data_IF_404165972511
#
_entry.id   IF_404165972511
#
_cell.length_a   1.000
_cell.length_b   1.000
_cell.length_c   1.000
_cell.angle_alpha   90.00
_cell.angle_beta   90.00
_cell.angle_gamma   90.00
#
_symmetry.space_group_name_H-M   'P 1'
#
loop_
_entity.id
_entity.type
_entity.pdbx_description
1 polymer ?
#
# COMPACT_ATOMS: atom_id res chain seq x y z
N UNK A 1 42.46 21.88 -9.66
CA UNK A 1 41.99 20.46 -9.00
C UNK A 1 42.11 20.09 -7.81
N UNK A 2 41.62 19.48 -6.85
CA UNK A 2 41.58 18.64 -5.92
C UNK A 2 42.59 17.40 -6.17
N UNK A 3 43.68 17.26 -5.85
CA UNK A 3 44.10 16.13 -5.88
C UNK A 3 45.00 15.41 -4.53
N UNK A 4 45.75 14.32 -4.64
CA UNK A 4 46.73 13.96 -3.45
C UNK A 4 47.90 14.41 -3.50
N UNK A 5 48.03 15.78 -3.80
CA UNK A 5 48.89 16.63 -3.24
C UNK A 5 48.48 18.01 -2.45
N UNK A 6 47.11 18.13 -2.35
CA UNK A 6 46.18 19.26 -2.08
C UNK A 6 46.11 18.83 -0.41
N UNK A 7 46.29 20.01 -0.07
CA UNK A 7 46.51 19.67 1.88
C UNK A 7 45.72 20.67 2.13
N UNK A 8 44.82 20.03 2.63
CA UNK A 8 43.09 20.37 3.30
C UNK A 8 43.14 20.77 4.83
N UNK A 9 42.71 21.44 5.39
CA UNK A 9 41.94 21.79 6.57
C UNK A 9 40.45 21.90 6.70
N UNK A 10 40.56 20.92 7.98
CA UNK A 10 38.58 21.13 7.72
C UNK A 10 38.41 21.80 9.20
N UNK A 11 37.11 22.73 9.04
CA UNK A 11 37.00 23.50 10.12
C UNK A 11 35.37 22.61 10.48
N UNK A 12 34.84 22.19 11.29
CA UNK A 12 33.36 21.44 10.68
C UNK A 12 32.58 22.10 11.40
N UNK A 13 32.85 23.44 11.84
CA UNK A 13 31.94 24.66 12.66
C UNK A 13 30.82 23.71 13.86
N UNK A 14 29.46 23.98 13.20
CA UNK A 14 28.53 22.65 14.00
C UNK A 14 28.01 21.59 13.67
N UNK A 15 28.95 21.25 12.58
CA UNK A 15 28.73 20.05 11.86
C UNK A 15 29.44 18.68 12.45
N UNK A 16 29.34 17.41 12.35
CA UNK A 16 29.95 16.37 12.80
C UNK A 16 30.81 15.60 11.87
N UNK A 17 31.05 16.74 10.83
CA UNK A 17 32.12 16.24 9.51
C UNK A 17 33.35 15.82 10.46
N UNK A 18 33.61 14.92 10.01
CA UNK A 18 35.30 14.61 10.25
C UNK A 18 36.15 14.70 9.26
N UNK A 19 37.74 14.57 9.49
CA UNK A 19 38.88 14.49 8.41
C UNK A 19 38.74 13.19 7.55
N UNK A 20 38.24 12.22 8.26
CA UNK A 20 38.24 10.76 8.08
C UNK A 20 36.72 10.91 6.83
N UNK A 21 35.96 11.35 7.58
CA UNK A 21 34.49 11.39 6.67
C UNK A 21 34.76 12.49 5.20
N UNK A 22 35.91 13.62 5.31
CA UNK A 22 36.11 14.68 4.26
C UNK A 22 36.84 13.67 3.36
N UNK A 23 37.98 12.98 3.67
CA UNK A 23 38.62 11.73 2.42
C UNK A 23 38.39 11.10 1.68
N UNK A 24 37.33 10.54 2.47
CA UNK A 24 36.26 8.96 2.31
C UNK A 24 35.17 9.95 0.96
N UNK A 25 34.56 11.20 1.16
CA UNK A 25 33.96 11.99 0.36
C UNK A 25 34.42 12.22 -1.09
N UNK A 26 36.38 12.55 -0.77
CA UNK A 26 36.70 13.64 -1.81
C UNK A 26 36.93 12.02 -2.51
N UNK A 27 37.50 10.80 -2.13
CA UNK A 27 37.88 9.88 -2.52
C UNK A 27 36.40 9.24 -3.94
N UNK A 28 35.42 8.79 -3.19
CA UNK A 28 34.10 8.58 -3.71
C UNK A 28 33.74 9.76 -5.17
N UNK A 29 33.90 10.78 -4.78
CA UNK A 29 33.92 12.09 -6.07
C UNK A 29 34.56 11.80 -7.32
N UNK A 30 36.46 11.54 -6.49
CA UNK A 30 37.20 11.14 -7.71
C UNK A 30 37.01 9.87 -8.02
N UNK A 31 36.29 8.58 -7.57
CA UNK A 31 35.73 7.61 -8.17
C UNK A 31 34.72 7.83 -9.02
N UNK A 32 33.77 8.79 -8.73
CA UNK A 32 32.62 8.49 -9.58
C UNK A 32 33.12 9.37 -11.02
N UNK A 33 33.66 10.59 -10.51
CA UNK A 33 34.11 11.85 -11.33
C UNK A 33 35.22 11.43 -11.67
N UNK A 34 35.78 10.79 -13.23
CA UNK A 34 37.70 10.60 -12.83
C UNK A 34 38.08 11.51 -13.77
N UNK A 35 38.38 12.62 -13.59
CA UNK A 35 39.10 13.64 -14.03
C UNK A 35 40.57 13.25 -14.67
N UNK A 36 40.91 14.29 -15.76
CA UNK A 36 39.56 14.90 -16.60
C UNK A 36 38.75 13.68 -17.47
N UNK A 37 38.09 14.52 -17.68
CA UNK A 37 36.38 13.62 -18.32
C UNK A 37 36.98 13.71 -19.88
N UNK A 38 37.09 12.65 -20.70
CA UNK A 38 36.83 12.35 -21.97
C UNK A 38 35.95 13.73 -22.90
N UNK A 39 36.56 14.48 -24.18
CA UNK A 39 35.62 15.05 -24.86
C UNK A 39 34.69 14.18 -25.09
N UNK A 40 33.36 15.01 -25.14
CA UNK A 40 32.21 14.37 -25.64
C UNK A 40 32.09 14.54 -27.05
N UNK A 41 31.79 12.96 -27.90
CA UNK A 41 31.39 13.34 -29.23
C UNK A 41 30.04 14.09 -29.60
N UNK A 42 30.02 14.42 -30.67
CA UNK A 42 29.15 14.96 -31.48
C UNK A 42 27.85 14.41 -31.18
N UNK A 43 27.65 13.02 -31.52
CA UNK A 43 26.27 12.24 -31.47
C UNK A 43 25.07 12.47 -29.98
N UNK A 44 26.21 12.24 -28.87
CA UNK A 44 25.46 12.02 -27.44
C UNK A 44 24.98 13.97 -27.73
N UNK A 45 25.99 14.90 -27.85
CA UNK A 45 25.06 16.75 -27.47
C UNK A 45 23.82 16.83 -28.44
N UNK A 46 23.71 15.76 -29.53
CA UNK A 46 22.51 16.06 -30.42
C UNK A 46 21.14 15.47 -29.77
N UNK A 47 21.34 14.55 -28.59
CA UNK A 47 19.53 14.43 -28.03
C UNK A 47 19.81 14.85 -26.67
N UNK A 48 18.78 14.75 -25.67
CA UNK A 48 18.52 15.51 -24.61
C UNK A 48 19.69 14.34 -23.29
N UNK A 49 19.98 15.34 -22.56
CA UNK A 49 21.31 15.27 -21.54
C UNK A 49 20.42 13.50 -20.76
N UNK A 50 21.37 12.04 -20.42
CA UNK A 50 20.73 11.57 -19.54
C UNK A 50 21.91 11.15 -18.51
N UNK A 51 21.60 10.65 -17.50
CA UNK A 51 22.53 10.35 -15.90
C UNK A 51 23.34 9.14 -16.97
N UNK A 52 24.53 9.07 -16.47
CA UNK A 52 25.59 8.10 -16.68
C UNK A 52 26.38 7.79 -15.66
N UNK A 53 26.30 8.09 -14.74
CA UNK A 53 27.00 7.75 -12.88
C UNK A 53 26.12 8.46 -12.17
N UNK A 54 25.95 7.66 -11.19
CA UNK A 54 25.28 8.99 -9.89
C UNK A 54 25.81 8.31 -8.66
N UNK A 55 26.22 9.35 -7.90
CA UNK A 55 26.45 8.82 -6.70
C UNK A 55 25.44 9.85 -5.72
N UNK A 56 24.98 9.15 -4.59
CA UNK A 56 24.25 9.39 -3.91
C UNK A 56 25.10 9.09 -1.87
N UNK A 57 25.44 10.24 -1.75
CA UNK A 57 25.82 10.35 -0.61
C UNK A 57 24.79 10.42 0.68
N UNK A 58 24.98 9.93 1.93
CA UNK A 58 23.84 10.18 2.91
C UNK A 58 24.74 10.79 3.85
N UNK A 59 23.72 10.82 5.45
CA UNK A 59 24.23 12.21 6.15
C UNK A 59 25.60 12.61 6.27
N UNK A 60 26.16 13.29 5.18
CA UNK A 60 27.16 14.05 4.77
C UNK A 60 27.41 15.09 6.19
N UNK A 61 28.10 14.65 6.37
CA UNK A 61 28.33 15.87 8.03
C UNK A 61 27.55 15.87 9.27
N UNK A 62 26.39 14.50 9.47
CA UNK A 62 25.31 14.40 10.39
C UNK A 62 25.78 12.90 10.88
N UNK A 63 25.84 12.91 11.73
CA UNK A 63 25.71 12.00 13.02
C UNK A 63 24.70 11.39 13.20
N UNK A 64 23.58 10.22 12.65
CA UNK A 64 22.25 9.96 12.88
C UNK A 64 22.03 9.63 14.58
N UNK A 65 23.09 9.37 15.05
CA UNK A 65 23.38 8.76 16.86
C UNK A 65 24.32 9.70 17.51
N UNK A 66 24.38 10.50 17.13
CA UNK A 66 24.70 11.48 17.92
C UNK A 66 24.43 11.83 19.35
N UNK A 67 22.83 11.61 19.82
CA UNK A 67 22.31 11.84 20.95
C UNK A 67 22.87 10.32 21.66
N UNK A 68 22.41 9.52 21.16
CA UNK A 68 22.48 7.60 21.56
C UNK A 68 24.32 7.94 22.03
N UNK A 69 25.42 8.04 21.54
CA UNK A 69 26.66 8.53 22.09
C UNK A 69 27.17 9.47 22.97
N UNK A 70 26.64 10.26 23.01
CA UNK A 70 26.63 11.52 23.76
C UNK A 70 25.80 10.68 24.94
N UNK A 71 24.76 9.91 25.16
CA UNK A 71 24.43 9.68 26.41
C UNK A 71 24.69 8.30 26.79
N UNK A 72 25.66 7.64 26.09
CA UNK A 72 25.96 6.35 26.23
C UNK A 72 24.95 5.44 26.06
N UNK A 73 24.03 5.39 25.17
CA UNK A 73 22.54 4.66 24.96
C UNK A 73 22.81 3.41 24.58
N UNK A 74 22.70 2.51 25.24
CA UNK A 74 22.76 0.62 24.62
C UNK A 74 21.27 0.70 24.04
N UNK A 75 21.49 -0.12 23.09
CA UNK A 75 20.51 -0.93 22.72
C UNK A 75 20.28 -1.91 22.70
N UNK A 76 18.51 -2.23 23.75
CA UNK A 76 18.17 -3.11 23.89
C UNK A 76 16.87 -4.12 23.10
N UNK A 77 17.04 -3.97 21.92
CA UNK A 77 15.88 -4.38 20.46
C UNK A 77 16.46 -5.60 19.93
N UNK A 78 16.55 -5.97 18.92
CA UNK A 78 16.71 -6.87 18.06
C UNK A 78 17.10 -5.64 16.81
N UNK A 79 16.29 -5.18 16.73
CA UNK A 79 15.55 -4.05 15.31
C UNK A 79 16.83 -3.39 14.73
N UNK A 80 17.38 -3.65 13.61
CA UNK A 80 18.58 -2.97 12.90
C UNK A 80 18.44 -2.65 11.59
N UNK A 81 17.10 -2.26 11.26
CA UNK A 81 16.89 -1.35 10.11
C UNK A 81 16.98 -0.07 10.30
N UNK A 82 17.72 0.48 9.15
CA UNK A 82 18.24 1.39 9.32
C UNK A 82 16.97 2.55 8.82
N UNK A 83 15.90 2.14 8.19
CA UNK A 83 14.67 3.53 8.30
C UNK A 83 13.44 2.93 9.51
N UNK A 84 13.94 2.14 10.73
CA UNK A 84 13.46 1.96 11.39
C UNK A 84 14.10 1.36 13.11
N UNK A 85 15.48 2.09 13.37
CA UNK A 85 16.11 1.40 14.42
C UNK A 85 15.54 1.01 15.90
N UNK A 86 16.44 0.73 16.11
CA UNK A 86 15.61 0.42 17.57
C UNK A 86 14.40 0.03 18.40
N UNK A 87 14.29 0.33 19.13
CA UNK A 87 12.70 0.40 20.16
C UNK A 87 11.74 1.36 19.71
N UNK A 88 12.39 2.68 19.65
CA UNK A 88 12.04 3.67 19.16
C UNK A 88 11.59 4.19 17.73
N UNK A 89 11.87 3.25 16.86
CA UNK A 89 11.71 2.97 15.61
C UNK A 89 12.44 4.42 15.11
N UNK A 90 13.91 5.02 14.89
CA UNK A 90 14.89 5.98 14.48
C UNK A 90 14.83 6.04 13.23
N UNK A 91 14.91 6.85 12.01
CA UNK A 91 15.46 6.84 10.78
C UNK A 91 16.99 7.05 10.78
N UNK A 92 17.56 6.51 10.05
CA UNK A 92 19.26 6.84 10.71
C UNK A 92 19.51 7.68 8.95
N UNK A 93 18.31 7.80 7.71
CA UNK A 93 19.03 8.51 6.61
C UNK A 93 18.46 9.54 6.78
N UNK A 94 18.73 10.87 7.14
CA UNK A 94 18.34 12.23 7.36
C UNK A 94 18.56 13.04 6.51
N UNK A 95 19.77 12.59 5.55
CA UNK A 95 19.77 13.55 4.47
C UNK A 95 20.51 13.10 3.37
N UNK A 96 20.38 13.22 2.18
CA UNK A 96 20.95 12.76 0.70
C UNK A 96 21.53 13.67 -0.20
N UNK A 97 22.66 13.84 -0.38
CA UNK A 97 23.20 14.45 -1.49
C UNK A 97 23.40 14.01 -2.90
N UNK A 98 22.39 13.93 -3.27
CA UNK A 98 22.71 13.22 -5.18
C UNK A 98 23.62 14.00 -6.35
N UNK A 99 24.79 13.25 -6.44
CA UNK A 99 25.67 13.68 -7.40
C UNK A 99 25.49 13.48 -8.86
N UNK A 100 24.79 13.54 -9.79
CA UNK A 100 25.05 13.51 -10.99
C UNK A 100 25.68 13.45 -12.55
N UNK A 101 27.06 12.75 -13.26
CA UNK A 101 27.64 12.55 -14.11
C UNK A 101 26.49 12.51 -15.57
N UNK A 102 26.39 13.55 -16.31
CA UNK A 102 25.15 13.22 -17.02
C UNK A 102 26.66 12.86 -18.45
N UNK A 103 25.37 12.39 -19.30
CA UNK A 103 25.92 12.07 -21.05
C UNK A 103 27.01 13.33 -22.00
N UNK A 104 26.59 14.46 -21.10
CA UNK A 104 27.41 16.06 -21.73
C UNK A 104 28.18 16.46 -20.56
N UNK A 105 28.76 15.54 -19.75
CA UNK A 105 29.79 15.59 -19.02
C UNK A 105 29.46 16.90 -17.81
N UNK A 106 28.15 17.44 -17.72
CA UNK A 106 27.92 18.38 -17.02
C UNK A 106 27.26 17.48 -15.47
N UNK A 107 28.19 17.90 -13.97
CA UNK A 107 27.11 17.56 -12.92
C UNK A 107 26.80 18.60 -11.96
N UNK A 108 25.95 17.70 -11.84
CA UNK A 108 24.54 18.19 -10.96
C UNK A 108 24.72 17.54 -9.83
N UNK A 109 24.00 18.93 -8.73
CA UNK A 109 23.86 17.92 -7.31
C UNK A 109 22.85 18.83 -7.03
N UNK A 110 22.25 17.74 -6.38
CA UNK A 110 20.84 18.02 -5.42
C UNK A 110 20.88 17.67 -4.25
N UNK A 111 20.78 18.07 -3.18
CA UNK A 111 20.45 17.66 -1.68
C UNK A 111 18.81 18.00 -1.14
N UNK A 112 18.67 16.83 -0.53
CA UNK A 112 17.21 16.40 0.25
C UNK A 112 17.53 16.45 1.58
N UNK A 113 17.34 17.19 2.25
CA UNK A 113 16.75 16.97 3.86
C UNK A 113 15.36 17.47 4.35
N UNK A 114 15.00 17.10 5.64
CA UNK A 114 13.51 16.77 5.98
C UNK A 114 12.94 15.65 6.03
N UNK A 115 11.57 15.60 6.51
CA UNK A 115 11.19 14.63 6.93
C UNK A 115 11.04 13.01 5.53
N UNK A 116 10.65 13.63 4.48
CA UNK A 116 11.01 13.23 3.33
C UNK A 116 12.04 12.73 2.34
N UNK A 117 13.24 12.90 3.03
CA UNK A 117 14.38 13.00 1.96
C UNK A 117 14.78 12.07 1.48
N UNK A 118 14.61 11.02 2.15
CA UNK A 118 14.82 9.93 0.95
C UNK A 118 14.00 9.71 0.00
N UNK A 119 12.29 9.74 0.08
CA UNK A 119 11.73 9.06 -0.53
C UNK A 119 11.97 10.52 -2.05
N UNK A 120 11.79 11.59 -1.25
CA UNK A 120 11.73 12.45 -2.09
C UNK A 120 13.14 12.69 -3.37
N UNK A 121 14.27 12.33 -2.78
CA UNK A 121 15.54 11.77 -3.51
C UNK A 121 14.97 10.28 -4.59
N UNK A 122 14.20 9.27 -4.08
CA UNK A 122 13.72 8.63 -4.49
C UNK A 122 12.89 9.09 -6.11
N UNK A 123 12.02 9.38 -5.52
CA UNK A 123 11.27 9.94 -6.76
C UNK A 123 11.72 10.88 -7.56
N UNK A 124 12.77 11.59 -7.62
CA UNK A 124 13.42 12.75 -8.02
C UNK A 124 14.78 11.83 -9.31
N UNK A 125 14.98 10.54 -8.48
CA UNK A 125 15.81 10.12 -8.99
C UNK A 125 15.48 8.94 -10.52
N UNK A 126 14.10 8.22 -9.85
CA UNK A 126 13.05 7.38 -10.55
C UNK A 126 12.73 8.33 -11.74
N UNK A 127 12.66 9.32 -12.24
CA UNK A 127 11.81 10.46 -12.80
C UNK A 127 12.90 10.82 -13.30
N UNK A 128 14.12 10.87 -13.07
CA UNK A 128 15.07 11.66 -13.92
C UNK A 128 15.86 10.11 -14.34
N UNK A 129 15.40 8.73 -14.75
CA UNK A 129 16.06 7.77 -14.85
C UNK A 129 15.93 7.34 -16.75
N UNK A 130 16.77 7.21 -17.11
CA UNK A 130 16.74 7.57 -18.90
C UNK A 130 15.92 6.08 -19.15
N UNK A 131 14.57 6.53 -20.23
CA UNK A 131 14.04 5.07 -21.13
C UNK A 131 15.25 3.99 -21.66
N UNK A 132 14.58 2.83 -21.68
CA UNK A 132 15.20 1.81 -21.89
C UNK A 132 16.67 0.87 -21.24
N UNK A 133 17.02 -0.12 -21.63
CA UNK A 133 18.52 -0.67 -20.99
C UNK A 133 19.30 -0.31 -20.43
N UNK A 134 20.03 1.07 -21.04
CA UNK A 134 20.91 1.65 -20.48
C UNK A 134 20.58 2.58 -19.33
N UNK A 135 20.93 2.03 -18.11
CA UNK A 135 20.59 2.55 -17.05
C UNK A 135 22.17 2.90 -15.98
N UNK A 136 22.18 4.13 -15.65
CA UNK A 136 23.32 4.93 -15.16
C UNK A 136 23.87 4.17 -14.02
N UNK A 137 25.04 3.80 -13.61
CA UNK A 137 25.62 3.02 -12.59
C UNK A 137 25.32 4.34 -11.39
N UNK A 138 24.17 3.74 -9.96
CA UNK A 138 23.84 4.10 -8.99
C UNK A 138 25.58 3.37 -8.20
N UNK A 139 26.09 4.58 -6.88
CA UNK A 139 26.40 4.26 -5.80
C UNK A 139 26.18 4.85 -4.84
N UNK A 140 25.60 4.13 -3.88
CA UNK A 140 25.16 4.81 -2.24
C UNK A 140 26.29 4.86 -1.53
N UNK A 141 26.85 6.01 -0.74
CA UNK A 141 27.87 6.00 -0.13
C UNK A 141 27.77 7.14 1.30
N UNK A 142 28.36 6.58 2.36
CA UNK A 142 27.84 6.60 3.96
C UNK A 142 29.02 6.95 4.86
N UNK A 143 29.49 7.79 5.44
CA UNK A 143 30.58 7.86 6.37
C UNK A 143 30.34 8.04 7.14
N UNK A 144 29.15 8.44 8.05
CA UNK A 144 29.00 8.66 9.26
C UNK A 144 29.92 7.59 10.12
N UNK A 145 30.05 8.10 11.57
CA UNK A 145 30.81 7.58 12.89
C UNK A 145 30.20 6.19 13.00
N UNK A 146 28.81 5.76 12.92
CA UNK A 146 28.33 4.63 12.83
C UNK A 146 27.37 4.19 12.18
N UNK A 147 27.28 3.12 12.30
CA UNK A 147 26.51 2.11 11.04
C UNK A 147 25.96 2.70 9.29
N UNK A 148 27.25 3.38 8.87
CA UNK A 148 27.29 3.70 7.53
C UNK A 148 27.78 2.91 6.60
N UNK A 149 27.86 1.69 7.07
CA UNK A 149 27.70 0.58 5.84
C UNK A 149 25.94 0.27 5.63
N UNK A 150 25.69 -0.24 6.63
CA UNK A 150 24.68 -0.50 7.04
C UNK A 150 23.04 0.34 6.50
N UNK A 151 23.68 1.51 6.76
CA UNK A 151 22.95 2.92 5.78
C UNK A 151 22.86 2.81 4.76
N UNK A 152 24.07 3.05 3.69
CA UNK A 152 24.73 2.84 2.53
C UNK A 152 23.72 1.69 2.00
N UNK A 153 24.21 0.64 2.15
CA UNK A 153 23.68 -0.49 1.94
C UNK A 153 22.09 -0.59 1.76
N UNK A 154 21.07 0.09 2.74
CA UNK A 154 19.82 0.16 3.13
C UNK A 154 19.33 0.93 1.99
N UNK A 155 19.83 2.32 1.78
CA UNK A 155 19.79 3.08 0.92
C UNK A 155 19.41 2.52 -0.70
N UNK A 156 20.94 1.59 -0.95
CA UNK A 156 20.85 0.92 -2.22
C UNK A 156 20.13 0.32 -2.59
N UNK A 157 19.55 -0.86 -1.82
CA UNK A 157 18.46 -1.53 -1.60
C UNK A 157 17.50 -1.32 -2.38
N UNK A 158 17.05 -0.84 -1.64
CA UNK A 158 15.39 0.44 -1.64
C UNK A 158 15.75 1.23 -2.99
N UNK A 159 16.69 1.98 -3.70
CA UNK A 159 16.76 2.63 -5.19
C UNK A 159 16.56 1.46 -5.94
N UNK A 160 17.61 0.40 -6.05
CA UNK A 160 17.83 -0.67 -6.84
C UNK A 160 16.19 -1.25 -6.84
N UNK A 161 15.87 -1.73 -6.21
CA UNK A 161 14.33 -2.41 -6.16
C UNK A 161 13.13 -1.42 -6.82
N UNK A 162 13.42 -0.24 -6.37
CA UNK A 162 12.24 0.70 -6.78
C UNK A 162 12.82 1.04 -8.80
N UNK A 163 13.78 1.07 -8.82
CA UNK A 163 14.36 1.53 -10.25
C UNK A 163 13.74 -0.18 -10.96
N UNK A 164 14.33 -1.20 -10.00
CA UNK A 164 14.13 -2.67 -10.80
C UNK A 164 12.04 -2.78 -11.07
N UNK A 165 11.56 -2.38 -10.08
CA UNK A 165 10.21 -2.46 -10.34
C UNK A 165 9.93 -1.15 -11.12
N UNK A 166 10.09 -0.06 -11.32
CA UNK A 166 9.69 1.09 -12.06
C UNK A 166 10.28 0.22 -14.12
N UNK A 167 11.49 0.37 -13.98
CA UNK A 167 11.70 -1.23 -15.40
C UNK A 167 11.07 -2.10 -15.76
N UNK A 168 10.20 -2.61 -14.80
CA UNK A 168 9.35 -4.02 -14.80
C UNK A 168 8.66 -3.30 -16.22
N UNK A 169 7.86 -2.08 -16.05
CA UNK A 169 6.16 -1.26 -16.75
C UNK A 169 5.16 -2.22 -16.42
N UNK A 170 5.02 -2.98 -14.81
CA UNK A 170 3.76 -3.18 -14.61
C UNK A 170 3.25 -2.29 -13.71
N UNK A 171 3.17 -1.34 -13.42
CA UNK A 171 2.36 -0.24 -12.96
C UNK A 171 2.29 -0.66 -11.44
N UNK A 172 3.59 -0.88 -10.88
CA UNK A 172 3.53 -1.37 -9.30
C UNK A 172 3.41 -0.11 -8.53
N UNK A 173 2.52 -0.31 -7.07
CA UNK A 173 3.05 0.32 -5.83
C UNK A 173 4.29 -0.10 -5.32
N UNK A 174 5.05 0.49 -4.64
CA UNK A 174 5.53 -0.01 -3.87
C UNK A 174 5.72 0.20 -2.40
N UNK A 175 5.57 -0.38 -1.52
CA UNK A 175 4.93 0.11 -0.08
C UNK A 175 6.56 -0.08 0.62
N UNK A 176 6.87 0.73 1.72
CA UNK A 176 7.58 1.25 2.47
C UNK A 176 7.58 1.83 3.86
N UNK A 177 8.50 1.45 4.87
CA UNK A 177 7.89 2.11 6.60
C UNK A 177 9.21 2.34 6.65
N UNK A 178 9.01 3.64 6.85
CA UNK A 178 9.90 4.50 7.60
C UNK A 178 9.08 4.41 8.91
N UNK A 179 10.28 4.59 9.97
CA UNK A 179 9.79 4.67 11.27
C UNK A 179 8.76 3.98 11.73
N UNK A 180 7.01 4.54 12.17
CA UNK A 180 6.31 4.55 12.47
C UNK A 180 5.57 4.88 10.63
N UNK A 181 5.70 5.34 10.08
CA UNK A 181 5.21 5.70 8.74
C UNK A 181 5.09 4.97 7.58
N UNK A 182 4.42 4.96 6.63
CA UNK A 182 4.22 4.51 5.44
C UNK A 182 4.38 4.86 4.58
N UNK A 183 4.89 4.71 3.25
CA UNK A 183 5.24 5.59 1.99
C UNK A 183 4.97 4.72 0.54
N UNK A 184 3.91 4.98 -0.23
CA UNK A 184 3.79 3.98 -1.40
C UNK A 184 4.26 4.97 -2.61
N UNK A 185 5.53 4.41 -3.35
CA UNK A 185 5.44 5.43 -4.96
C UNK A 185 4.66 4.41 -5.72
N UNK A 186 4.11 4.85 -6.44
CA UNK A 186 3.23 4.58 -7.62
C UNK A 186 4.07 4.94 -8.66
N UNK A 187 4.91 3.46 -9.43
CA UNK A 187 6.21 3.55 -10.08
C UNK A 187 5.65 3.64 -11.56
N UNK A 188 5.08 4.81 -12.09
CA UNK A 188 5.09 4.73 -13.70
C UNK A 188 5.74 5.52 -14.53
N UNK A 189 5.77 5.11 -15.56
CA UNK A 189 7.78 5.84 -16.13
C UNK A 189 7.29 6.90 -16.16
N UNK A 190 8.37 7.85 -16.08
CA UNK A 190 8.01 9.60 -16.30
C UNK A 190 7.37 10.57 -15.39
N UNK A 191 5.91 9.38 -14.07
CA UNK A 191 5.09 10.16 -13.39
C UNK A 191 5.16 9.39 -11.82
N UNK A 192 6.47 9.37 -11.62
CA UNK A 192 6.59 8.44 -10.24
C UNK A 192 5.86 9.44 -9.12
N UNK A 193 5.23 8.99 -8.28
CA UNK A 193 4.64 9.67 -7.37
C UNK A 193 4.87 9.21 -6.15
N UNK A 194 4.94 9.91 -5.06
CA UNK A 194 4.89 9.37 -3.80
C UNK A 194 3.70 9.56 -2.57
N UNK A 195 3.41 9.52 -1.66
CA UNK A 195 1.97 9.11 -1.09
C UNK A 195 3.02 8.96 0.28
N UNK A 196 2.59 9.84 1.74
CA UNK A 196 3.50 9.65 2.79
C UNK A 196 1.51 9.63 3.83
N UNK A 197 1.90 8.46 4.10
CA UNK A 197 0.67 7.49 5.37
C UNK A 197 1.08 7.73 6.57
N UNK A 198 0.63 8.55 7.52
CA UNK A 198 1.06 8.60 8.68
C UNK A 198 1.01 7.48 9.64
N UNK A 199 -0.13 6.72 9.73
CA UNK A 199 -0.46 5.59 10.31
C UNK A 199 -0.88 4.42 9.89
N UNK A 200 -1.33 3.54 10.25
CA UNK A 200 -2.11 2.11 9.82
C UNK A 200 -3.64 2.66 9.12
N UNK A 201 -4.31 3.29 9.80
CA UNK A 201 -5.82 3.51 9.29
C UNK A 201 -5.81 4.38 8.05
N UNK A 202 -4.44 4.95 7.57
CA UNK A 202 -3.95 5.79 6.47
C UNK A 202 -3.73 4.75 5.06
N UNK A 203 -2.91 4.01 5.43
CA UNK A 203 -2.57 3.00 4.82
C UNK A 203 -3.69 2.40 4.12
N UNK A 204 -4.68 1.53 5.62
CA UNK A 204 -6.26 1.42 5.34
C UNK A 204 -7.11 2.21 4.15
N UNK A 205 -6.91 3.27 4.66
CA UNK A 205 -7.44 4.37 3.64
C UNK A 205 -6.95 4.27 2.35
N UNK A 206 -5.61 4.15 1.87
CA UNK A 206 -5.14 4.53 0.50
C UNK A 206 -4.77 3.41 0.33
N UNK A 207 -5.09 1.98 0.58
CA UNK A 207 -4.59 0.47 -0.03
C UNK A 207 -6.75 0.22 -0.69
N UNK A 208 -7.76 1.07 0.04
CA UNK A 208 -8.71 0.86 -0.50
C UNK A 208 -9.56 1.96 -1.52
N UNK A 209 -8.71 3.12 -2.04
CA UNK A 209 -8.71 3.39 -3.16
C UNK A 209 -9.48 2.51 -4.33
N UNK A 210 -10.10 3.00 -5.00
CA UNK A 210 -10.37 2.31 -6.60
C UNK A 210 -9.06 3.10 -7.30
N UNK A 211 -9.13 1.94 -8.17
CA UNK A 211 -7.65 1.62 -9.48
C UNK A 211 -8.36 1.94 -10.48
N UNK A 212 -7.90 2.28 -11.19
CA UNK A 212 -8.52 2.29 -13.10
C UNK A 212 -7.85 0.90 -13.69
N UNK A 213 -7.04 0.46 -13.14
CA UNK A 213 -6.30 -0.82 -13.70
C UNK A 213 -5.67 -1.82 -12.63
N UNK A 214 -5.63 -2.67 -12.67
CA UNK A 214 -4.32 -3.98 -12.03
C UNK A 214 -3.34 -3.24 -11.59
N UNK A 215 -3.32 -3.01 -10.24
CA UNK A 215 -1.94 -2.67 -9.96
C UNK A 215 -1.33 -3.20 -8.81
N UNK A 216 -0.03 -4.49 -9.12
CA UNK A 216 0.80 -5.22 -8.44
C UNK A 216 0.74 -4.16 -7.42
N UNK A 217 1.05 -4.85 -5.93
CA UNK A 217 1.77 -4.06 -4.79
C UNK A 217 2.96 -4.61 -4.38
N UNK A 218 4.02 -4.02 -4.17
CA UNK A 218 5.68 -4.67 -4.00
C UNK A 218 5.62 -4.37 -2.33
N UNK A 219 5.75 -4.99 -1.90
CA UNK A 219 6.02 -4.62 -0.27
C UNK A 219 7.37 -4.96 0.18
N UNK A 220 8.30 -3.71 0.17
CA UNK A 220 9.29 -3.84 1.40
C UNK A 220 9.57 -5.12 2.31
N UNK A 221 10.79 -5.79 2.46
CA UNK A 221 10.54 -6.65 3.61
C UNK A 221 10.88 -6.24 4.62
N UNK A 222 11.21 -5.23 5.00
CA UNK A 222 11.05 -4.27 6.77
C UNK A 222 9.97 -3.78 6.77
N UNK A 223 9.22 -3.65 5.78
CA UNK A 223 7.61 -2.66 5.98
C UNK A 223 6.48 -4.05 6.78
N UNK A 224 5.63 -3.74 7.72
CA UNK A 224 4.51 -4.39 8.38
C UNK A 224 4.97 -5.65 9.56
N UNK A 225 6.34 -5.83 9.92
CA UNK A 225 6.75 -6.75 10.12
C UNK A 225 6.22 -7.38 11.24
N UNK A 226 5.09 -7.15 12.47
CA UNK A 226 4.42 -7.92 13.01
C UNK A 226 2.68 -7.48 12.81
N UNK A 227 2.54 -6.96 11.41
CA UNK A 227 1.01 -7.36 11.14
C UNK A 227 0.82 -7.76 9.74
N UNK A 228 -0.58 -8.22 9.92
CA UNK A 228 -1.44 -9.30 9.11
C UNK A 228 -1.45 -8.92 7.38
N UNK A 229 -0.86 -7.52 6.83
CA UNK A 229 -1.02 -7.36 5.81
C UNK A 229 0.57 -7.23 4.76
N UNK A 230 1.42 -7.91 6.06
CA UNK A 230 2.97 -8.26 5.30
C UNK A 230 2.56 -9.72 4.74
N UNK A 231 1.57 -10.35 5.18
CA UNK A 231 1.67 -11.86 4.54
C UNK A 231 0.62 -11.72 3.25
N UNK A 232 -0.77 -10.93 3.37
CA UNK A 232 -1.55 -11.05 2.54
C UNK A 232 -1.12 -10.34 1.40
N UNK A 233 -0.83 -8.87 1.51
CA UNK A 233 -0.31 -7.76 0.64
C UNK A 233 0.63 -8.33 -0.61
N UNK A 234 1.62 -9.07 -0.36
CA UNK A 234 2.60 -9.87 -1.36
C UNK A 234 1.62 -11.01 -1.98
N UNK A 235 0.32 -11.07 -2.24
CA UNK A 235 -0.52 -12.17 -2.29
C UNK A 235 -1.38 -11.80 -3.77
N UNK A 236 -1.48 -10.43 -4.01
CA UNK A 236 -2.28 -10.14 -5.09
C UNK A 236 -2.12 -10.62 -6.05
N UNK A 237 -3.18 -11.33 -6.64
CA UNK A 237 -3.20 -11.42 -8.18
C UNK A 237 -3.99 -10.95 -9.00
N UNK A 238 -3.97 -10.49 -10.48
CA UNK A 238 -4.93 -10.23 -11.27
C UNK A 238 -6.35 -10.81 -11.22
N UNK A 239 -7.60 -10.50 -12.09
CA UNK A 239 -8.07 -10.54 -12.12
C UNK A 239 -9.03 -11.87 -11.37
N UNK A 240 -8.66 -11.73 -10.00
CA UNK A 240 -8.95 -12.64 -8.92
C UNK A 240 -9.85 -11.79 -7.41
N UNK A 241 -10.55 -12.08 -7.32
CA UNK A 241 -11.19 -11.85 -5.73
C UNK A 241 -10.39 -12.67 -4.50
N UNK A 242 -9.55 -12.17 -3.93
CA UNK A 242 -8.68 -13.10 -2.74
C UNK A 242 -9.68 -12.09 -1.36
N UNK A 243 -10.31 -13.73 -0.46
CA UNK A 243 -10.67 -13.12 0.64
C UNK A 243 -9.74 -13.64 1.51
N UNK A 244 -9.43 -13.41 2.79
CA UNK A 244 -8.43 -13.00 3.71
C UNK A 244 -8.68 -13.33 4.86
N UNK A 245 -8.92 -13.44 5.78
CA UNK A 245 -9.79 -13.68 7.40
C UNK A 245 -8.77 -14.18 8.31
N UNK A 246 -8.67 -13.98 9.61
CA UNK A 246 -7.84 -14.19 10.47
C UNK A 246 -9.39 -13.99 11.89
N UNK A 247 -8.81 -15.45 12.64
CA UNK A 247 -9.72 -14.81 13.72
C UNK A 247 -8.65 -14.82 15.41
N UNK A 248 -9.19 -13.69 16.17
CA UNK A 248 -8.84 -13.74 17.01
C UNK A 248 -9.79 -12.99 18.36
N UNK A 249 -9.83 -13.48 19.46
CA UNK A 249 -10.31 -13.26 20.56
C UNK A 249 -11.84 -12.93 20.39
N UNK A 250 -12.77 -13.84 19.31
CA UNK A 250 -14.24 -13.79 19.22
C UNK A 250 -14.22 -12.55 18.06
N UNK A 251 -13.49 -12.39 17.41
CA UNK A 251 -13.72 -11.81 16.30
C UNK A 251 -13.00 -11.50 15.31
N UNK A 252 -13.41 -11.40 14.05
CA UNK A 252 -12.56 -11.82 12.93
C UNK A 252 -12.23 -10.48 11.86
N UNK A 253 -11.02 -10.34 11.56
CA UNK A 253 -10.55 -9.65 11.12
C UNK A 253 -10.82 -10.08 9.63
N UNK A 254 -11.37 -9.46 8.56
CA UNK A 254 -11.59 -9.90 6.95
C UNK A 254 -10.88 -8.86 6.14
N UNK A 255 -10.71 -9.43 5.02
CA UNK A 255 -9.92 -9.08 4.00
C UNK A 255 -10.03 -9.10 2.86
N UNK A 256 -10.08 -8.24 1.80
CA UNK A 256 -10.90 -8.84 0.64
C UNK A 256 -9.61 -7.92 -0.42
N UNK A 257 -8.61 -8.46 -1.16
CA UNK A 257 -8.17 -7.67 -2.29
C UNK A 257 -9.02 -8.00 -3.60
N UNK A 258 -9.38 -7.21 -4.26
CA UNK A 258 -10.31 -7.24 -5.36
C UNK A 258 -9.35 -7.29 -6.99
N UNK A 259 -10.24 -7.40 -7.60
CA UNK A 259 -9.67 -7.73 -8.99
C UNK A 259 -8.49 -6.50 -9.67
N UNK A 260 -8.24 -5.46 -9.11
CA UNK A 260 -7.62 -4.42 -9.09
C UNK A 260 -6.55 -4.22 -8.09
N UNK A 261 -6.44 -5.00 -6.90
CA UNK A 261 -5.75 -4.95 -6.23
C UNK A 261 -6.06 -3.77 -4.90
N UNK A 262 -6.96 -3.31 -4.87
CA UNK A 262 -8.03 -2.25 -3.97
C UNK A 262 -8.28 -3.34 -2.66
N UNK A 263 -7.64 -3.09 -1.65
CA UNK A 263 -8.04 -3.56 -0.63
C UNK A 263 -9.41 -3.21 0.85
N UNK A 264 -10.00 -3.86 0.59
CA UNK A 264 -11.03 -4.09 1.72
C UNK A 264 -10.85 -4.27 2.76
N UNK A 265 -11.83 -4.04 4.04
CA UNK A 265 -11.11 -3.90 5.47
C UNK A 265 -12.16 -4.23 6.11
N UNK A 266 -12.27 -5.17 7.08
CA UNK A 266 -14.18 -5.08 7.86
C UNK A 266 -13.33 -5.98 9.74
N UNK A 267 -13.74 -5.48 10.48
CA UNK A 267 -13.89 -6.20 11.74
C UNK A 267 -15.23 -7.18 11.82
N UNK A 268 -15.36 -7.90 12.13
CA UNK A 268 -16.76 -8.79 12.32
C UNK A 268 -16.85 -9.54 13.85
N UNK A 269 -17.79 -9.60 14.44
CA UNK A 269 -17.84 -10.65 15.19
C UNK A 269 -17.98 -12.40 14.64
N UNK A 270 -16.65 -13.01 15.42
CA UNK A 270 -17.28 -14.49 15.02
C UNK A 270 -17.89 -15.18 15.91
N UNK A 271 -18.03 -16.51 14.78
CA UNK A 271 -18.98 -17.35 15.68
C UNK A 271 -18.59 -18.31 14.98
N UNK A 272 -18.21 -18.50 13.51
CA UNK A 272 -17.77 -20.03 13.05
C UNK A 272 -17.63 -19.44 11.20
N UNK A 273 -17.10 -20.34 10.58
CA UNK A 273 -16.43 -19.70 9.50
C UNK A 273 -17.26 -19.97 8.41
N UNK A 274 -18.32 -20.73 8.45
CA UNK A 274 -19.96 -20.73 7.21
C UNK A 274 -20.24 -19.43 8.08
N UNK A 275 -20.75 -18.99 9.17
CA UNK A 275 -21.46 -17.97 9.58
C UNK A 275 -20.94 -16.52 8.90
N UNK A 276 -19.49 -16.95 8.80
CA UNK A 276 -18.76 -15.13 8.20
C UNK A 276 -18.57 -15.07 7.00
N UNK A 277 -18.34 -16.56 6.19
CA UNK A 277 -18.29 -16.77 4.66
C UNK A 277 -19.37 -16.75 3.64
N UNK A 278 -20.12 -17.80 3.89
CA UNK A 278 -21.46 -18.11 3.21
C UNK A 278 -21.96 -16.27 3.11
N UNK A 279 -22.57 -15.48 3.71
CA UNK A 279 -23.03 -14.32 3.14
C UNK A 279 -22.17 -13.59 2.31
N UNK A 280 -20.63 -13.38 2.14
CA UNK A 280 -19.98 -12.78 1.73
C UNK A 280 -19.65 -13.13 0.18
N UNK A 281 -19.45 -14.78 0.31
CA UNK A 281 -19.54 -15.71 -0.92
C UNK A 281 -20.86 -15.04 -1.81
N UNK A 282 -22.43 -15.11 -0.84
CA UNK A 282 -23.39 -14.89 -1.94
C UNK A 282 -23.40 -13.45 -2.48
N UNK A 283 -22.76 -12.15 -1.56
CA UNK A 283 -22.69 -11.12 -1.97
C UNK A 283 -21.60 -11.12 -3.42
N UNK A 284 -20.19 -11.64 -3.32
CA UNK A 284 -19.09 -11.97 -4.38
C UNK A 284 -19.94 -11.88 -5.02
N UNK A 285 -20.47 -13.52 -5.37
CA UNK A 285 -21.45 -14.15 -6.61
C UNK A 285 -22.34 -13.24 -7.04
N UNK A 286 -22.96 -12.55 -6.47
CA UNK A 286 -24.15 -11.41 -6.99
C UNK A 286 -23.48 -10.39 -7.94
N UNK A 287 -22.60 -10.21 -7.26
CA UNK A 287 -21.49 -8.93 -8.07
C UNK A 287 -21.62 -9.42 -9.77
N UNK A 288 -21.18 -10.93 -9.52
CA UNK A 288 -20.55 -11.10 -10.72
C UNK A 288 -22.10 -11.82 -11.44
N UNK A 289 -23.01 -12.19 -11.03
CA UNK A 289 -23.94 -12.35 -11.17
C UNK A 289 -24.64 -11.07 -12.22
N UNK A 290 -24.98 -9.70 -11.37
CA UNK A 290 -25.36 -8.86 -12.02
C UNK A 290 -24.34 -7.87 -13.54
N UNK A 291 -23.02 -8.40 -12.64
CA UNK A 291 -22.08 -7.59 -14.66
C UNK A 291 -22.91 -8.59 -15.70
N UNK A 292 -23.30 -9.84 -15.27
CA UNK A 292 -23.28 -11.11 -16.53
C UNK A 292 -25.12 -10.46 -16.97
N UNK A 293 -25.48 -10.15 -16.46
CA UNK A 293 -26.96 -9.08 -16.34
C UNK A 293 -26.84 -8.04 -17.30
N UNK A 294 -25.78 -7.18 -17.29
CA UNK A 294 -25.56 -6.15 -17.72
C UNK A 294 -24.85 -6.08 -19.09
N UNK A 295 -24.60 -7.30 -19.84
CA UNK A 295 -23.51 -7.79 -20.85
C UNK A 295 -24.61 -7.67 -21.98
N UNK A 296 -24.49 -7.33 -23.23
CA UNK A 296 -25.26 -7.02 -24.30
C UNK A 296 -25.54 -8.95 -24.78
N UNK A 297 -26.15 -9.54 -25.19
CA UNK A 297 -26.68 -11.17 -25.52
C UNK A 297 -25.57 -11.61 -26.72
N UNK A 298 -24.86 -10.57 -27.37
CA UNK A 298 -23.87 -11.42 -28.20
C UNK A 298 -22.70 -11.00 -27.78
N UNK A 299 -21.98 -10.22 -26.29
CA UNK A 299 -20.77 -10.56 -25.71
C UNK A 299 -20.14 -11.76 -25.63
N UNK A 300 -18.87 -11.99 -25.95
CA UNK A 300 -18.19 -13.33 -25.12
C UNK A 300 -18.39 -13.50 -24.03
N UNK A 301 -18.01 -14.78 -23.59
CA UNK A 301 -18.95 -15.05 -22.18
C UNK A 301 -17.99 -14.63 -21.72
N UNK A 302 -17.57 -13.03 -20.43
CA UNK A 302 -16.98 -12.95 -19.41
C UNK A 302 -16.00 -13.65 -18.98
N UNK A 303 -14.99 -13.78 -18.89
CA UNK A 303 -14.10 -14.49 -17.69
C UNK A 303 -13.85 -13.80 -16.50
N UNK A 304 -14.76 -14.27 -15.41
CA UNK A 304 -14.91 -13.80 -14.09
C UNK A 304 -13.83 -13.98 -13.29
N UNK A 305 -13.44 -13.15 -12.63
CA UNK A 305 -12.13 -12.94 -11.85
C UNK A 305 -12.59 -14.27 -10.55
N UNK A 306 -11.82 -15.59 -10.41
CA UNK A 306 -11.64 -16.55 -9.62
C UNK A 306 -12.14 -15.48 -8.17
N UNK A 307 -12.29 -16.37 -7.06
CA UNK A 307 -12.59 -15.96 -5.91
C UNK A 307 -11.97 -16.96 -4.78
N UNK A 308 -11.09 -16.86 -4.23
CA UNK A 308 -10.13 -17.58 -3.71
C UNK A 308 -9.97 -17.16 -1.73
N UNK A 309 -10.06 -18.31 -1.22
CA UNK A 309 -10.12 -18.21 0.09
C UNK A 309 -9.18 -18.17 1.00
N UNK A 310 -8.79 -17.84 2.03
CA UNK A 310 -7.77 -17.56 2.95
C UNK A 310 -7.61 -17.69 4.35
N UNK A 311 -7.38 -18.43 5.26
CA UNK A 311 -7.24 -18.36 6.65
C UNK A 311 -5.50 -17.91 6.87
N UNK A 312 -5.46 -16.49 7.77
CA UNK A 312 -4.22 -16.29 8.51
C UNK A 312 -4.19 -16.92 10.00
N UNK A 313 -2.90 -18.01 9.80
CA UNK A 313 -2.58 -18.19 11.34
C UNK A 313 -0.88 -18.17 11.59
N UNK A 314 -0.90 -18.41 12.95
CA UNK A 314 -1.94 -18.73 14.25
C UNK A 314 -3.37 -17.48 14.36
N UNK A 315 -4.45 -17.90 14.43
CA UNK A 315 -5.16 -17.39 15.15
C UNK A 315 -4.86 -17.20 16.92
N UNK A 316 -5.63 -16.43 17.06
CA UNK A 316 -5.46 -15.21 18.57
C UNK A 316 -4.79 -14.14 18.34
N UNK A 317 -4.20 -13.12 19.70
CA UNK A 317 -3.77 -12.39 20.02
C UNK A 317 -1.84 -12.08 19.43
N UNK A 318 -1.37 -13.43 18.90
CA UNK A 318 -0.42 -13.00 18.58
C UNK A 318 0.11 -12.23 17.29
N UNK A 319 1.15 -12.85 16.76
CA UNK A 319 1.64 -12.37 15.19
C UNK A 319 0.87 -13.63 14.25
N UNK A 320 0.32 -13.61 12.85
CA UNK A 320 0.34 -14.47 12.03
C UNK A 320 1.68 -14.72 11.75
N UNK A 321 1.53 -15.65 10.72
CA UNK A 321 3.00 -16.22 10.51
C UNK A 321 3.13 -16.89 9.32
N UNK A 322 1.15 -17.89 8.80
CA UNK A 322 1.21 -17.97 7.63
C UNK A 322 0.02 -18.17 7.21
N UNK A 323 -0.08 -17.74 5.56
CA UNK A 323 -1.88 -17.53 5.23
C UNK A 323 -1.69 -19.26 4.37
N UNK A 324 -2.75 -19.95 4.81
CA UNK A 324 -3.19 -21.40 4.34
C UNK A 324 -4.60 -21.14 3.22
N UNK A 325 -4.89 -22.14 2.03
CA UNK A 325 -5.71 -21.80 1.13
C UNK A 325 -7.09 -22.87 1.67
N UNK A 326 -7.87 -22.02 1.91
CA UNK A 326 -9.45 -22.60 2.31
C UNK A 326 -10.12 -22.70 0.71
N UNK A 327 -10.91 -23.80 1.21
CA UNK A 327 -11.76 -24.36 0.31
C UNK A 327 -13.22 -22.89 0.23
N UNK A 328 -14.02 -22.63 -1.22
CA UNK A 328 -14.76 -21.74 -1.41
C UNK A 328 -15.91 -21.94 -0.21
N UNK A 329 -17.24 -21.36 0.69
CA UNK A 329 -17.80 -21.66 1.66
C UNK A 329 -18.67 -22.63 0.95
N UNK A 330 -19.21 -23.38 1.17
CA UNK A 330 -20.41 -24.28 0.38
C UNK A 330 -21.88 -23.31 1.27
N UNK A 331 -22.72 -22.94 0.20
CA UNK A 331 -24.26 -21.99 0.42
C UNK A 331 -24.53 -23.27 0.92
N UNK A 332 -25.42 -23.78 1.61
CA UNK A 332 -26.22 -24.82 2.22
C UNK A 332 -27.75 -24.03 1.58
N UNK A 333 -28.44 -25.03 0.80
CA UNK A 333 -29.44 -25.58 -0.12
C UNK A 333 -30.52 -24.93 1.09
N UNK A 334 -30.56 -25.24 2.39
CA UNK A 334 -31.95 -25.69 2.92
C UNK A 334 -31.69 -24.88 4.36
N UNK A 335 -30.29 -23.67 4.35
CA UNK A 335 -30.08 -22.60 5.35
C UNK A 335 -31.03 -21.58 4.62
N UNK A 336 -32.14 -20.93 5.18
CA UNK A 336 -32.96 -19.70 4.94
C UNK A 336 -31.81 -18.83 5.75
N UNK A 337 -30.61 -18.37 5.47
CA UNK A 337 -29.90 -16.88 5.49
C UNK A 337 -31.15 -16.15 5.29
N UNK A 338 -30.98 -15.01 5.84
CA UNK A 338 -32.65 -13.64 5.89
C UNK A 338 -31.70 -13.21 4.93
N UNK A 339 -32.14 -12.97 3.18
CA UNK A 339 -31.25 -12.65 2.64
C UNK A 339 -32.32 -10.95 2.89
N UNK A 340 -31.27 -10.09 2.50
CA UNK A 340 -31.40 -8.68 2.74
C UNK A 340 -31.06 -8.28 1.39
N UNK A 341 -31.57 -7.73 0.36
CA UNK A 341 -30.79 -7.15 -1.00
C UNK A 341 -31.19 -5.38 -0.61
N UNK A 342 -30.36 -5.08 -1.50
CA UNK A 342 -30.28 -3.46 -1.37
C UNK A 342 -29.87 -3.05 -2.78
N UNK A 343 -30.60 -1.62 -2.82
CA UNK A 343 -30.61 -1.01 -4.04
C UNK A 343 -30.30 0.48 -3.47
N UNK A 344 -29.52 0.70 -4.74
CA UNK A 344 -28.74 2.29 -4.06
C UNK A 344 -28.93 2.87 -5.21
N UNK A 345 -29.40 4.09 -5.42
CA UNK A 345 -30.12 4.99 -6.68
C UNK A 345 -29.21 6.65 -6.19
N UNK A 346 -29.26 7.22 -7.44
CA UNK A 346 -29.06 8.94 -7.02
C UNK A 346 -30.71 9.64 -6.81
N UNK A 347 -30.11 10.21 -5.88
CA UNK A 347 -31.14 11.04 -5.40
C UNK A 347 -31.00 12.71 -6.10
N UNK A 348 -31.46 13.79 -5.31
CA UNK A 348 -30.77 15.00 -5.29
C UNK A 348 -29.22 15.07 -5.68
N UNK A 349 -28.94 16.23 -6.10
CA UNK A 349 -27.58 16.34 -6.60
C UNK A 349 -26.68 15.99 -4.82
N UNK A 350 -25.60 15.24 -4.81
CA UNK A 350 -24.96 14.37 -3.73
C UNK A 350 -25.59 13.75 -2.88
N UNK A 351 -26.51 13.07 -3.07
CA UNK A 351 -27.51 12.32 -2.07
C UNK A 351 -27.54 10.71 -3.11
N UNK A 352 -27.53 9.94 -2.17
CA UNK A 352 -27.85 8.41 -2.84
C UNK A 352 -29.45 8.41 -2.08
N UNK A 353 -30.21 7.64 -2.96
CA UNK A 353 -31.66 7.15 -2.18
C UNK A 353 -30.87 5.63 -2.06
N UNK A 354 -31.66 5.00 -0.59
CA UNK A 354 -31.18 3.94 -0.19
C UNK A 354 -33.06 3.06 -0.26
N UNK A 355 -33.01 1.71 -1.49
CA UNK A 355 -33.56 0.69 -1.40
C UNK A 355 -33.20 -0.55 -0.98
N UNK A 356 -34.67 -1.21 0.40
CA UNK A 356 -33.81 -2.59 1.00
C UNK A 356 -34.81 -3.57 0.59
N UNK A 357 -34.57 -4.62 0.17
CA UNK A 357 -36.04 -5.60 0.04
C UNK A 357 -35.35 -6.79 1.14
N UNK A 358 -36.36 -7.24 1.87
CA UNK A 358 -36.39 -8.41 2.97
C UNK A 358 -37.64 -9.46 2.93
N UNK A 359 -37.30 -10.44 2.14
CA UNK A 359 -38.36 -11.81 2.17
C UNK A 359 -38.99 -10.92 1.00
N UNK A 360 -38.85 -10.59 0.02
CA UNK A 360 -39.77 -10.10 -1.06
C UNK A 360 -40.18 -8.40 -0.34
N UNK A 361 -40.54 -8.20 0.69
CA UNK A 361 -41.27 -7.08 0.77
C UNK A 361 -39.76 -5.59 0.61
N UNK A 362 -40.74 -4.38 0.09
CA UNK A 362 -39.99 -3.36 -0.27
C UNK A 362 -39.99 -2.42 1.15
N UNK A 363 -38.88 -1.96 1.19
CA UNK A 363 -38.76 -0.82 2.34
C UNK A 363 -37.62 0.75 1.74
N UNK A 364 -37.98 1.35 1.52
CA UNK A 364 -37.69 2.86 0.74
C UNK A 364 -37.42 3.64 1.69
N UNK A 365 -36.57 4.74 1.48
CA UNK A 365 -36.05 5.85 1.73
C UNK A 365 -36.89 7.20 1.45
N UNK A 366 -37.62 6.81 0.60
CA UNK A 366 -38.83 7.24 0.41
C UNK A 366 -39.97 7.28 1.24
N UNK A 367 -40.29 6.57 0.86
CA UNK A 367 -41.53 5.83 2.57
C UNK A 367 -41.22 6.09 3.98
N UNK A 368 -39.87 5.64 4.57
CA UNK A 368 -39.40 5.65 5.90
C UNK A 368 -38.40 7.00 6.48
N UNK A 369 -38.00 7.41 5.35
CA UNK A 369 -36.97 8.63 5.79
C UNK A 369 -35.77 8.21 6.46
N UNK A 370 -35.21 8.95 7.51
CA UNK A 370 -34.49 8.51 9.05
C UNK A 370 -34.87 7.01 9.21
N UNK A 371 -35.75 6.65 9.35
CA UNK A 371 -36.51 5.66 10.04
C UNK A 371 -36.37 4.14 9.38
N UNK A 372 -35.46 4.47 8.06
CA UNK A 372 -35.73 2.71 7.23
C UNK A 372 -34.94 1.57 7.88
N UNK A 373 -33.74 1.83 8.45
CA UNK A 373 -32.83 1.06 8.92
C UNK A 373 -33.85 0.29 10.06
N UNK A 374 -34.66 1.23 11.18
CA UNK A 374 -35.06 0.82 12.35
C UNK A 374 -36.61 -0.01 11.96
N UNK A 375 -36.93 0.58 10.81
CA UNK A 375 -37.98 -0.12 10.17
C UNK A 375 -37.95 -1.91 9.79
N UNK A 376 -36.63 -2.06 9.12
CA UNK A 376 -36.08 -2.85 8.62
C UNK A 376 -35.61 -3.91 9.56
N UNK A 377 -34.90 -3.15 10.49
CA UNK A 377 -34.84 -3.94 11.78
C UNK A 377 -35.36 -4.87 12.92
N UNK A 378 -36.49 -4.08 12.73
CA UNK A 378 -38.16 -4.65 13.41
C UNK A 378 -38.66 -5.81 12.44
N UNK A 379 -38.55 -5.43 11.15
CA UNK A 379 -39.79 -6.74 10.30
C UNK A 379 -38.31 -7.87 10.49
N UNK A 380 -37.33 -7.66 10.38
CA UNK A 380 -35.89 -8.71 10.40
C UNK A 380 -36.10 -10.15 12.18
N UNK A 381 -36.54 -9.13 12.82
CA UNK A 381 -36.76 -9.47 14.16
C UNK A 381 -37.68 -10.42 14.47
N UNK A 382 -38.71 -10.00 14.02
CA UNK A 382 -40.37 -10.42 14.09
C UNK A 382 -39.82 -11.74 13.03
N UNK A 383 -39.10 -11.66 12.34
CA UNK A 383 -39.29 -12.92 10.86
C UNK A 383 -38.03 -14.10 11.41
N UNK A 384 -37.23 -13.75 12.85
CA UNK A 384 -36.65 -14.80 12.93
C UNK A 384 -36.89 -16.04 14.37
N UNK A 385 -36.98 -16.97 13.69
CA UNK A 385 -37.28 -18.00 14.11
C UNK A 385 -36.22 -18.73 14.90
N UNK A 386 -34.77 -18.23 14.66
CA UNK A 386 -33.92 -18.46 16.05
C UNK A 386 -33.60 -17.40 16.98
N UNK A 387 -33.67 -17.90 18.30
CA UNK A 387 -33.74 -17.39 19.19
C UNK A 387 -32.20 -16.51 19.48
N UNK A 388 -30.73 -17.04 18.50
CA UNK A 388 -29.56 -15.69 18.27
C UNK A 388 -29.84 -15.05 18.13
N UNK A 389 -29.27 -13.93 18.47
CA UNK A 389 -28.99 -12.81 17.98
C UNK A 389 -27.87 -12.60 17.29
N UNK A 390 -28.32 -12.94 15.42
CA UNK A 390 -27.15 -12.88 14.93
C UNK A 390 -27.21 -11.19 13.72
N UNK A 391 -25.90 -11.28 13.19
CA UNK A 391 -25.73 -10.15 12.46
C UNK A 391 -26.68 -10.38 11.51
N UNK A 392 -27.07 -9.14 10.81
CA UNK A 392 -28.16 -9.08 9.42
C UNK A 392 -26.37 -8.82 8.53
N UNK A 393 -27.01 -9.79 7.23
CA UNK A 393 -26.13 -9.15 5.30
C UNK A 393 -26.93 -9.20 5.29
N UNK A 394 -26.14 -8.47 4.18
CA UNK A 394 -26.49 -7.82 2.66
C UNK A 394 -25.97 -9.08 1.70
N UNK A 395 -26.66 -9.79 1.22
CA UNK A 395 -26.29 -10.91 0.11
C UNK A 395 -26.74 -10.35 -1.09
N UNK A 396 -26.63 -8.98 -1.65
CA UNK A 396 -27.20 -8.82 -2.81
C UNK A 396 -26.88 -7.24 -2.81
N UNK A 397 -26.38 -6.79 -3.96
CA UNK A 397 -26.51 -4.84 -3.41
C UNK A 397 -26.19 -4.45 -5.44
N UNK A 398 -27.51 -3.72 -5.61
CA UNK A 398 -27.66 -2.90 -6.93
C UNK A 398 -27.15 -1.62 -6.53
N UNK A 399 -25.93 -1.42 -7.72
CA UNK A 399 -25.19 0.11 -7.81
C UNK A 399 -25.66 0.68 -8.92
N UNK A 400 -26.34 0.06 -10.12
CA UNK A 400 -26.48 0.28 -11.40
C UNK A 400 -27.31 1.89 -11.44
N UNK A 401 -27.84 2.21 -10.51
CA UNK A 401 -28.97 3.75 -10.28
C UNK A 401 -27.66 4.52 -10.15
N UNK A 402 -26.69 4.46 -9.54
CA UNK A 402 -25.24 5.37 -9.11
C UNK A 402 -24.26 5.48 -10.24
N UNK A 403 -24.15 4.16 -10.88
CA UNK A 403 -22.88 4.13 -11.94
C UNK A 403 -23.15 4.29 -12.90
N UNK A 404 -24.29 4.22 -13.50
CA UNK A 404 -24.76 4.52 -14.89
C UNK A 404 -24.25 2.91 -15.70
N UNK A 405 -23.92 3.49 -17.07
CA UNK A 405 -23.14 2.56 -17.85
C UNK A 405 -22.17 1.82 -17.76
N UNK A 406 -21.58 2.44 -16.28
CA UNK A 406 -20.37 1.99 -15.76
C UNK A 406 -20.39 0.58 -14.66
N UNK A 407 -19.49 -0.25 -15.18
CA UNK A 407 -19.20 -1.48 -14.39
C UNK A 407 -18.03 -0.76 -13.10
N UNK A 408 -18.33 -0.74 -11.91
CA UNK A 408 -17.42 -0.49 -10.63
C UNK A 408 -16.91 -1.38 -10.23
N UNK A 409 -15.84 -1.31 -9.37
CA UNK A 409 -14.61 -2.37 -8.67
C UNK A 409 -15.97 -3.32 -7.94
N UNK A 410 -15.31 -4.33 -7.27
CA UNK A 410 -15.94 -4.94 -6.40
C UNK A 410 -15.42 -4.61 -5.05
N UNK A 411 -14.43 -3.60 -4.86
CA UNK A 411 -14.17 -2.91 -3.64
C UNK A 411 -15.00 -2.06 -3.51
N UNK A 412 -15.53 -1.29 -4.24
CA UNK A 412 -16.82 -0.24 -4.19
C UNK A 412 -17.92 -0.56 -3.46
N UNK A 413 -18.74 -2.11 -4.24
CA UNK A 413 -19.82 -2.52 -3.94
C UNK A 413 -19.39 -2.96 -2.10
N UNK A 414 -18.30 -3.84 -2.08
CA UNK A 414 -17.86 -3.87 -0.69
C UNK A 414 -17.88 -2.74 0.61
N UNK A 415 -17.74 -1.80 0.07
CA UNK A 415 -17.87 -0.39 0.49
C UNK A 415 -19.29 -0.07 1.05
N UNK A 416 -20.03 -0.27 0.64
CA UNK A 416 -21.42 0.50 0.27
C UNK A 416 -21.96 -0.89 0.83
N UNK A 417 -22.33 -2.11 1.05
CA UNK A 417 -22.11 -3.30 1.77
C UNK A 417 -21.90 -2.96 3.38
N UNK A 418 -20.35 -2.64 3.67
CA UNK A 418 -20.47 -2.47 4.70
C UNK A 418 -21.17 -1.12 5.62
N UNK A 419 -21.16 -0.22 4.74
CA UNK A 419 -22.35 1.22 5.26
C UNK A 419 -23.69 0.58 5.59
N UNK A 420 -24.00 -0.09 4.77
CA UNK A 420 -25.43 -0.19 4.95
C UNK A 420 -25.49 -1.53 5.87
N UNK A 421 -24.91 -2.57 5.98
CA UNK A 421 -24.54 -3.17 7.04
C UNK A 421 -24.94 -3.06 8.67
N UNK A 422 -23.71 -1.56 8.82
CA UNK A 422 -23.47 -1.14 9.48
C UNK A 422 -24.33 -0.57 10.46
N UNK A 423 -25.53 0.01 9.26
CA UNK A 423 -26.73 0.88 10.07
C UNK A 423 -27.93 0.33 10.07
N UNK A 424 -27.62 -0.64 9.77
CA UNK A 424 -28.61 -1.67 9.55
C UNK A 424 -28.78 -2.71 11.09
N UNK A 425 -27.23 -2.98 11.57
CA UNK A 425 -26.72 -3.84 12.65
C UNK A 425 -26.94 -2.69 13.36
N UNK A 426 -26.33 -1.56 13.92
CA UNK A 426 -27.17 -0.38 14.82
C UNK A 426 -28.64 -0.33 15.00
N UNK A 427 -29.34 -0.89 14.16
CA UNK A 427 -30.62 -0.25 14.21
C UNK A 427 -31.30 -1.74 15.39
N UNK A 428 -30.40 -2.57 14.49
CA UNK A 428 -30.92 -3.98 15.20
C UNK A 428 -30.49 -4.32 16.58
N UNK A 429 -29.32 -3.68 17.35
CA UNK A 429 -28.93 -3.79 18.76
C UNK A 429 -29.92 -2.55 19.54
N UNK A 430 -30.97 -1.90 18.44
CA UNK A 430 -31.73 -0.77 19.38
C UNK A 430 -33.44 -1.79 19.30
N UNK A 431 -33.64 -2.38 18.58
CA UNK A 431 -34.98 -3.61 19.02
C UNK A 431 -34.67 -4.66 19.98
#
# INVERSE_FOLDING_TARGET
MIDSSTRLALHPGSSDLSEFELFNLLGSLQQTIPLPLPTVAEEPLLRASVPSEILILVNVGVDPLKHHRDLNILMTTERTDSLSYAGVRENLVLTLDQVTLNSWNEVLVSRYDGVHALLDCLRDYLNNLPQGPQQPKLRVRCFCHNRAQFIAQRVEDILDTAQNLLLSQLNLRYLIQVQQHYHVLELVPGQVKHAALTSLPALFDYLAQEQSSYSPLHLDPMALEDHDLSLLLPMGQPDSLQVFYRVSEGLADLYVLDELNAMWHQRLPWHDEQSLLVPLQRFLLSIQYRRDASLPMDSVQPKHPDILYYQLLPSGTGRARRVEARPAPQTPVNKPFYDVQAIVGKAAPGKVQVTLYCNQREFSELEHGDQLFSVVAREIVEQRRETERYRCYITDLDLSGLLGDGQGSSNLYLRYKADLERALNEALEQV
#
